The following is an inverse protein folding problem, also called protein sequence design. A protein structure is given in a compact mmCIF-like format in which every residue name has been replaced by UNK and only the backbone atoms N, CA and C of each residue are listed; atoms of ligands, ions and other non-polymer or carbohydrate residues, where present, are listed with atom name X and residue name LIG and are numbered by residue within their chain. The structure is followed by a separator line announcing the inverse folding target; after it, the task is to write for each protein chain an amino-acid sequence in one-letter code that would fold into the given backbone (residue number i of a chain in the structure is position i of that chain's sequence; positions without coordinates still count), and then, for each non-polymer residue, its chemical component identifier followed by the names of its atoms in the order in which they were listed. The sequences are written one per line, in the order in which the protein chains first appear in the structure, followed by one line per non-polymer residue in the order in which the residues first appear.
data_IF_904897501868
#
_entry.id   IF_904897501868
#
_cell.length_a   1.000
_cell.length_b   1.000
_cell.length_c   1.000
_cell.angle_alpha   90.00
_cell.angle_beta   90.00
_cell.angle_gamma   90.00
#
_symmetry.space_group_name_H-M   'P 1'
#
loop_
_entity.id
_entity.type
_entity.pdbx_description
1 polymer ?
#
# COMPACT_ATOMS: atom_id res chain seq x y z
N UNK A 1 17.30 -25.41 -22.63
CA UNK A 1 17.76 -24.50 -24.09
C UNK A 1 16.98 -23.29 -23.42
N UNK A 2 17.81 -21.88 -23.59
CA UNK A 2 17.76 -20.57 -23.72
C UNK A 2 17.25 -20.18 -24.64
N UNK A 3 16.73 -19.05 -25.08
CA UNK A 3 15.94 -18.03 -25.77
C UNK A 3 15.93 -16.69 -25.97
N UNK A 4 16.39 -15.90 -26.18
CA UNK A 4 16.99 -14.63 -26.38
C UNK A 4 15.86 -14.02 -27.19
N UNK A 5 15.09 -13.02 -26.82
CA UNK A 5 14.36 -12.60 -26.97
C UNK A 5 14.74 -11.19 -26.96
N UNK A 6 14.29 -9.71 -27.48
CA UNK A 6 14.84 -8.68 -27.86
C UNK A 6 13.09 -7.20 -27.89
N UNK A 7 13.79 -6.42 -27.42
CA UNK A 7 12.31 -5.65 -27.06
C UNK A 7 12.68 -4.81 -28.32
N UNK A 8 11.92 -3.37 -28.57
CA UNK A 8 12.21 -2.07 -29.43
C UNK A 8 13.28 -1.22 -28.98
N UNK A 9 13.76 -1.36 -27.47
CA UNK A 9 15.02 -0.87 -27.15
C UNK A 9 16.17 -1.75 -26.97
N UNK A 10 16.13 -2.60 -27.88
CA UNK A 10 17.49 -3.77 -27.61
C UNK A 10 17.81 -4.06 -25.87
N UNK A 11 16.54 -4.22 -25.30
CA UNK A 11 16.26 -5.23 -23.95
C UNK A 11 16.51 -6.50 -24.10
N UNK A 12 17.18 -6.99 -23.74
CA UNK A 12 16.89 -8.62 -23.26
C UNK A 12 16.17 -9.02 -22.89
N UNK A 13 15.08 -10.06 -22.67
CA UNK A 13 14.18 -11.10 -22.33
C UNK A 13 15.32 -12.66 -22.76
N UNK A 14 15.83 -13.52 -21.20
CA UNK A 14 15.99 -14.44 -21.42
C UNK A 14 14.84 -15.65 -21.01
N UNK A 15 14.27 -16.59 -21.95
CA UNK A 15 13.33 -17.61 -21.70
C UNK A 15 13.66 -18.31 -21.31
N UNK A 16 13.30 -19.97 -20.80
CA UNK A 16 13.42 -21.29 -20.63
C UNK A 16 12.95 -22.07 -21.55
N UNK A 17 13.76 -22.62 -22.64
CA UNK A 17 12.89 -23.73 -23.45
C UNK A 17 13.19 -24.82 -23.50
N UNK A 18 11.95 -25.83 -23.20
CA UNK A 18 11.74 -27.54 -22.64
C UNK A 18 11.21 -28.06 -23.73
N UNK A 19 11.87 -29.26 -24.38
CA UNK A 19 11.64 -29.60 -25.53
C UNK A 19 11.64 -31.07 -25.15
N UNK A 20 9.89 -32.03 -25.45
CA UNK A 20 9.83 -33.27 -25.29
C UNK A 20 9.28 -33.81 -26.17
N UNK A 21 10.01 -34.72 -26.44
CA UNK A 21 9.59 -36.13 -27.37
C UNK A 21 8.31 -36.62 -27.07
N UNK A 22 7.46 -36.91 -27.69
CA UNK A 22 6.20 -37.94 -27.52
C UNK A 22 6.29 -39.27 -28.61
N UNK A 23 5.86 -40.05 -27.95
CA UNK A 23 5.21 -41.05 -28.91
C UNK A 23 4.17 -40.85 -30.35
N UNK A 24 4.66 -41.06 -30.98
CA UNK A 24 3.94 -40.80 -32.03
C UNK A 24 4.30 -39.11 -32.77
N UNK A 25 5.09 -39.64 -33.02
CA UNK A 25 6.21 -38.15 -33.64
C UNK A 25 5.68 -36.59 -33.25
N UNK A 26 5.48 -36.56 -31.93
CA UNK A 26 4.26 -35.38 -31.25
C UNK A 26 5.82 -34.53 -30.34
N UNK A 27 5.74 -33.71 -30.83
CA UNK A 27 6.95 -32.49 -29.76
C UNK A 27 6.51 -31.84 -29.22
N UNK A 28 6.17 -31.52 -27.91
CA UNK A 28 5.75 -30.53 -26.97
C UNK A 28 7.08 -29.52 -26.47
N UNK A 29 6.95 -28.04 -26.87
CA UNK A 29 7.40 -27.20 -26.76
C UNK A 29 7.14 -26.18 -25.86
N UNK A 30 7.66 -26.10 -24.79
CA UNK A 30 7.26 -24.97 -23.64
C UNK A 30 8.21 -24.15 -23.69
N UNK A 31 7.97 -22.76 -23.49
CA UNK A 31 8.44 -21.85 -23.26
C UNK A 31 8.18 -20.79 -21.97
N UNK A 32 9.17 -20.97 -20.67
CA UNK A 32 8.65 -20.27 -19.71
C UNK A 32 9.71 -19.53 -19.32
N UNK A 33 9.05 -17.92 -18.51
CA UNK A 33 9.87 -17.02 -18.11
C UNK A 33 10.60 -17.57 -16.65
N UNK A 34 11.71 -16.98 -16.44
CA UNK A 34 12.15 -17.30 -15.07
C UNK A 34 11.71 -16.45 -13.69
N UNK A 35 10.71 -15.51 -14.12
CA UNK A 35 10.40 -14.47 -12.88
C UNK A 35 9.49 -13.90 -13.59
N UNK A 36 8.12 -13.44 -12.88
CA UNK A 36 6.67 -12.73 -13.26
C UNK A 36 6.98 -11.63 -12.20
N UNK A 37 6.81 -10.65 -12.85
CA UNK A 37 6.45 -9.59 -11.71
C UNK A 37 5.05 -9.09 -12.07
N UNK A 38 4.19 -9.07 -10.65
CA UNK A 38 2.96 -8.62 -10.80
C UNK A 38 2.45 -7.38 -10.16
N UNK A 39 2.14 -6.65 -10.62
CA UNK A 39 2.33 -5.14 -10.70
C UNK A 39 0.72 -5.13 -9.55
N UNK A 40 0.13 -5.00 -8.31
CA UNK A 40 -0.89 -5.20 -7.45
C UNK A 40 -1.40 -3.43 -6.90
N UNK A 41 0.07 -2.52 -6.81
CA UNK A 41 0.11 -1.15 -6.24
C UNK A 41 -1.15 -0.40 -6.66
N UNK A 42 -1.82 -0.32 -8.07
CA UNK A 42 -1.99 1.07 -8.16
C UNK A 42 -1.61 1.93 -9.37
N UNK A 43 0.49 1.68 -8.87
CA UNK A 43 1.02 2.98 -9.33
C UNK A 43 1.93 1.97 -10.34
N UNK A 44 2.27 3.05 -11.36
CA UNK A 44 3.21 2.65 -12.56
C UNK A 44 4.51 2.34 -12.05
N UNK A 45 4.48 0.87 -12.08
CA UNK A 45 5.91 0.58 -11.50
C UNK A 45 6.82 -0.30 -12.68
N UNK A 46 8.56 0.78 -12.65
CA UNK A 46 9.09 -0.01 -13.71
C UNK A 46 10.08 -0.73 -13.30
N UNK A 47 10.75 -1.52 -13.52
CA UNK A 47 11.54 -2.66 -12.72
C UNK A 47 13.12 -2.26 -14.02
N UNK A 48 14.29 -2.91 -13.09
CA UNK A 48 15.38 -3.27 -14.13
C UNK A 48 16.42 -4.28 -12.95
N UNK A 49 16.81 -4.93 -13.62
CA UNK A 49 18.25 -5.64 -12.84
C UNK A 49 19.15 -4.57 -12.47
N UNK A 50 19.70 -4.64 -11.26
CA UNK A 50 20.66 -3.53 -10.56
C UNK A 50 21.63 -3.66 -10.96
N UNK A 51 22.28 -2.41 -11.14
CA UNK A 51 24.02 -2.15 -11.97
C UNK A 51 23.93 -2.66 -13.65
N UNK A 52 21.88 -2.57 -14.33
CA UNK A 52 21.91 -2.19 -15.21
C UNK A 52 21.78 -0.64 -15.51
N UNK A 53 22.00 0.18 -16.84
CA UNK A 53 21.21 1.58 -17.09
C UNK A 53 20.17 1.42 -18.01
N UNK A 54 19.74 -0.07 -18.48
CA UNK A 54 18.45 -0.08 -19.20
C UNK A 54 17.48 -0.88 -18.08
N UNK A 55 16.10 -0.30 -18.55
CA UNK A 55 14.76 -1.38 -18.25
C UNK A 55 14.94 -2.39 -18.63
N UNK A 56 14.13 -3.81 -17.77
CA UNK A 56 14.36 -5.09 -17.91
C UNK A 56 13.17 -4.81 -19.29
N UNK A 57 13.21 -6.00 -20.30
CA UNK A 57 12.65 -5.55 -21.50
C UNK A 57 11.25 -5.95 -21.55
N UNK A 58 10.41 -5.58 -22.65
CA UNK A 58 8.87 -5.27 -22.25
C UNK A 58 8.15 -3.94 -22.01
N UNK A 59 9.07 -3.18 -20.90
CA UNK A 59 8.65 -1.86 -20.46
C UNK A 59 9.02 -0.61 -21.41
N UNK A 60 7.94 -0.21 -21.56
CA UNK A 60 7.80 1.41 -22.40
C UNK A 60 6.77 2.20 -21.69
N UNK A 61 6.76 3.52 -22.49
CA UNK A 61 5.81 4.75 -22.26
C UNK A 61 4.77 4.45 -21.62
N UNK A 62 3.96 3.85 -22.20
CA UNK A 62 3.08 3.26 -21.22
C UNK A 62 3.07 2.91 -19.31
N UNK A 63 4.25 2.22 -19.51
CA UNK A 63 4.11 1.93 -18.01
C UNK A 63 4.60 3.11 -17.14
N UNK A 64 5.19 3.81 -17.86
CA UNK A 64 5.11 5.23 -17.47
C UNK A 64 3.96 6.33 -16.59
N UNK A 65 3.19 5.64 -17.04
CA UNK A 65 1.62 5.99 -17.15
C UNK A 65 0.45 5.24 -16.75
N UNK A 66 0.85 4.10 -15.98
CA UNK A 66 0.17 3.08 -15.32
C UNK A 66 -1.15 2.54 -16.39
N UNK A 67 -0.68 2.34 -17.49
CA UNK A 67 -1.75 2.11 -18.25
C UNK A 67 -1.77 0.43 -19.26
N UNK A 68 -0.89 -0.43 -18.48
CA UNK A 68 -0.26 -1.67 -18.46
C UNK A 68 -0.75 -2.37 -16.96
N UNK A 69 -1.25 -3.13 -17.39
CA UNK A 69 -2.00 -4.09 -15.96
C UNK A 69 -1.58 -5.98 -16.38
N UNK A 70 -0.96 -5.50 -17.57
CA UNK A 70 -0.66 -7.03 -17.59
C UNK A 70 1.00 -7.40 -17.11
N UNK A 71 1.41 -8.94 -16.23
CA UNK A 71 2.26 -9.57 -15.63
C UNK A 71 3.40 -9.28 -16.55
N UNK A 72 5.05 -8.33 -15.82
CA UNK A 72 5.96 -8.72 -16.34
C UNK A 72 6.60 -9.50 -16.67
N UNK A 73 7.48 -10.23 -17.40
CA UNK A 73 8.10 -11.45 -17.78
C UNK A 73 9.39 -10.37 -17.80
N UNK A 74 10.31 -11.16 -16.66
CA UNK A 74 11.35 -10.88 -16.21
C UNK A 74 12.53 -11.82 -16.29
N UNK A 75 13.89 -11.24 -16.14
CA UNK A 75 14.88 -12.28 -16.71
C UNK A 75 16.11 -11.24 -16.21
N UNK A 76 17.37 -12.01 -15.85
CA UNK A 76 18.75 -11.54 -15.19
C UNK A 76 19.27 -11.39 -16.78
N UNK A 77 19.59 -10.50 -17.69
CA UNK A 77 19.70 -10.72 -18.92
C UNK A 77 21.45 -10.29 -18.72
N UNK A 78 21.87 -9.12 -18.07
CA UNK A 78 23.41 -8.99 -17.91
C UNK A 78 23.97 -10.26 -16.81
N UNK A 79 24.93 -11.24 -17.28
CA UNK A 79 25.82 -11.88 -16.45
C UNK A 79 26.57 -11.29 -15.33
N UNK A 80 27.14 -10.06 -15.91
CA UNK A 80 28.52 -9.32 -15.31
C UNK A 80 27.66 -8.15 -13.96
N UNK A 81 26.35 -8.49 -13.77
CA UNK A 81 25.50 -7.38 -12.79
C UNK A 81 24.86 -8.41 -11.97
N UNK A 82 24.32 -8.33 -10.98
CA UNK A 82 24.21 -9.34 -9.76
C UNK A 82 22.75 -9.43 -9.99
N UNK A 83 22.67 -10.84 -9.61
CA UNK A 83 20.86 -11.25 -9.47
C UNK A 83 20.23 -10.48 -8.73
N UNK A 84 19.86 -9.18 -8.19
CA UNK A 84 19.10 -8.49 -7.90
C UNK A 84 18.56 -7.68 -8.54
N UNK A 85 17.34 -6.63 -8.30
CA UNK A 85 16.46 -6.43 -8.64
C UNK A 85 16.19 -5.13 -7.69
N UNK A 86 16.16 -3.95 -8.98
CA UNK A 86 15.75 -2.69 -8.56
C UNK A 86 14.31 -2.05 -9.29
N UNK A 87 13.65 -1.32 -8.44
CA UNK A 87 11.98 -0.33 -8.90
C UNK A 87 12.32 0.84 -8.78
N UNK A 88 11.36 1.48 -9.68
CA UNK A 88 10.53 3.06 -9.33
C UNK A 88 9.75 3.10 -9.53
N UNK A 89 8.47 3.83 -9.01
CA UNK A 89 7.67 5.06 -9.78
C UNK A 89 7.37 5.18 -11.06
N UNK A 90 6.74 5.31 -12.03
CA UNK A 90 6.33 6.13 -13.15
C UNK A 90 6.16 7.60 -12.86
N UNK A 91 6.62 8.24 -14.23
CA UNK A 91 6.95 9.68 -14.17
C UNK A 91 5.62 10.19 -14.00
N UNK A 92 4.32 9.62 -14.16
CA UNK A 92 2.85 10.48 -14.38
C UNK A 92 2.21 9.67 -12.68
N UNK A 93 3.01 9.00 -11.95
CA UNK A 93 2.47 9.05 -10.57
C UNK A 93 1.97 9.93 -9.95
N UNK A 94 1.15 10.62 -10.25
CA UNK A 94 0.28 11.59 -9.72
C UNK A 94 -0.71 11.02 -8.52
N UNK A 95 -0.42 10.84 -7.41
CA UNK A 95 -1.33 10.44 -6.32
C UNK A 95 -1.95 12.40 -5.41
N UNK A 96 -3.04 12.71 -5.62
CA UNK A 96 -3.34 14.06 -5.10
C UNK A 96 -2.78 15.39 -5.76
N UNK A 97 -3.89 16.27 -5.77
CA UNK A 97 -3.99 17.42 -6.98
C UNK A 97 -2.83 18.10 -6.58
N UNK A 98 -2.11 18.57 -7.53
CA UNK A 98 -1.41 19.88 -7.73
C UNK A 98 0.25 19.88 -7.08
N UNK A 99 1.60 19.12 -7.99
CA UNK A 99 2.71 19.39 -7.77
C UNK A 99 3.75 20.72 -8.56
N UNK A 100 3.54 21.32 -7.26
CA UNK A 100 4.73 22.36 -7.57
C UNK A 100 5.78 21.82 -7.58
N UNK A 101 6.70 21.96 -8.99
CA UNK A 101 7.84 21.48 -9.27
C UNK A 101 7.53 20.31 -9.94
N UNK A 102 9.04 19.82 -10.63
CA UNK A 102 9.58 18.87 -11.67
C UNK A 102 9.92 17.58 -10.47
N UNK A 103 9.02 16.66 -10.11
CA UNK A 103 9.56 15.85 -9.72
C UNK A 103 10.51 14.68 -10.63
N UNK A 104 11.17 13.88 -9.82
CA UNK A 104 12.16 12.91 -10.77
C UNK A 104 11.86 11.41 -9.66
N UNK A 105 11.31 10.48 -10.82
CA UNK A 105 11.24 8.89 -9.69
C UNK A 105 12.94 8.30 -9.77
N UNK A 106 13.39 8.14 -8.06
CA UNK A 106 14.26 6.63 -7.98
C UNK A 106 13.97 5.61 -7.48
N UNK A 107 14.91 5.07 -8.28
CA UNK A 107 15.54 3.59 -8.37
C UNK A 107 15.54 3.02 -6.57
N UNK A 108 14.76 2.16 -5.93
CA UNK A 108 14.58 1.99 -4.51
C UNK A 108 16.15 0.76 -4.69
N UNK A 109 15.99 0.65 -3.28
CA UNK A 109 17.29 -0.17 -2.72
C UNK A 109 16.93 -1.64 -3.51
N UNK A 110 17.90 -2.25 -3.86
CA UNK A 110 18.01 -3.37 -4.48
C UNK A 110 17.64 -4.86 -3.51
N UNK A 111 16.45 -5.70 -4.19
CA UNK A 111 15.85 -6.67 -3.63
C UNK A 111 16.02 -8.13 -4.37
N UNK A 112 16.41 -9.68 -3.71
CA UNK A 112 16.32 -10.29 -4.53
C UNK A 112 14.74 -11.19 -4.82
N UNK A 113 14.44 -11.98 -5.71
CA UNK A 113 13.62 -12.39 -6.70
C UNK A 113 13.33 -14.00 -6.24
N UNK A 114 14.58 -14.22 -5.47
CA UNK A 114 14.41 -15.65 -5.31
C UNK A 114 13.59 -16.60 -4.35
N UNK A 115 13.14 -15.49 -3.26
CA UNK A 115 12.04 -15.85 -2.27
C UNK A 115 12.10 -15.13 -1.14
N UNK A 116 10.80 -14.96 -0.12
CA UNK A 116 10.48 -14.34 0.92
C UNK A 116 9.54 -13.56 0.54
N UNK A 117 9.40 -12.05 1.47
CA UNK A 117 8.77 -10.90 1.44
C UNK A 117 9.43 -10.06 2.27
N UNK A 118 9.64 -8.46 1.22
CA UNK A 118 10.26 -7.47 2.40
C UNK A 118 9.56 -6.31 1.35
N UNK A 119 9.82 -5.05 2.15
CA UNK A 119 9.21 -4.13 1.29
C UNK A 119 10.16 -3.30 0.90
N UNK A 120 10.10 -2.27 0.29
CA UNK A 120 10.67 -0.92 -0.15
C UNK A 120 9.93 0.24 -0.26
N UNK A 121 10.47 1.41 -0.62
CA UNK A 121 10.20 2.95 -0.40
C UNK A 121 10.40 3.40 -2.05
N UNK A 122 9.66 3.67 -2.77
CA UNK A 122 9.83 4.40 -4.01
C UNK A 122 9.42 5.98 -3.72
N UNK A 123 10.83 6.75 -4.25
CA UNK A 123 10.70 7.78 -3.91
C UNK A 123 10.75 8.17 -5.17
N UNK A 124 9.53 9.92 -4.97
CA UNK A 124 9.55 10.69 -6.12
C UNK A 124 10.49 12.00 -5.39
N UNK A 125 11.67 12.82 -5.86
CA UNK A 125 12.48 13.66 -5.85
C UNK A 125 12.09 14.95 -6.12
N UNK A 126 11.42 15.91 -5.17
CA UNK A 126 11.46 17.15 -5.96
C UNK A 126 12.88 18.04 -5.59
N UNK A 127 13.06 19.00 -7.09
CA UNK A 127 13.97 19.54 -7.26
C UNK A 127 13.81 21.21 -6.52
N UNK A 128 12.74 21.27 -5.80
CA UNK A 128 12.08 23.04 -5.43
C UNK A 128 12.06 22.60 -4.02
N UNK A 129 13.15 21.89 -3.09
CA UNK A 129 12.95 21.64 -1.49
C UNK A 129 11.62 21.33 -0.88
N UNK A 130 10.83 20.99 -1.62
CA UNK A 130 9.67 20.28 -0.80
C UNK A 130 10.02 18.66 -0.55
N UNK A 131 9.12 18.35 0.75
CA UNK A 131 9.30 17.21 1.18
C UNK A 131 8.78 16.03 0.24
N UNK A 132 10.35 15.06 -0.46
CA UNK A 132 9.96 13.97 -1.16
C UNK A 132 8.87 12.72 -0.92
N UNK A 133 8.11 12.81 -1.93
CA UNK A 133 7.15 11.50 -1.90
C UNK A 133 7.78 10.02 -2.09
N UNK A 134 7.36 9.88 -0.74
CA UNK A 134 7.61 8.18 -0.92
C UNK A 134 6.19 7.22 -0.91
N UNK A 135 6.22 6.10 -1.66
CA UNK A 135 5.28 5.32 -1.37
C UNK A 135 5.90 3.49 -0.80
N UNK A 136 5.61 3.67 0.17
CA UNK A 136 6.18 2.33 0.90
C UNK A 136 5.09 1.08 -0.03
N UNK A 137 5.76 -0.20 -0.18
CA UNK A 137 5.39 -1.02 -1.09
C UNK A 137 5.80 -2.39 -0.42
N UNK A 138 5.19 -3.52 -0.51
CA UNK A 138 5.41 -5.23 -0.35
C UNK A 138 6.14 -5.54 -1.47
N UNK A 139 6.96 -6.64 -1.49
CA UNK A 139 7.29 -7.88 -2.23
C UNK A 139 7.17 -8.99 -1.48
N UNK A 140 6.61 -9.39 -2.42
CA UNK A 140 6.36 -11.02 -1.58
C UNK A 140 6.61 -11.74 -3.15
N UNK A 141 7.90 -12.66 -3.14
CA UNK A 141 8.46 -13.06 -3.92
C UNK A 141 8.06 -15.16 -3.34
N UNK A 142 7.06 -15.98 -4.87
CA UNK A 142 6.99 -17.26 -4.37
C UNK A 142 6.83 -17.81 -5.74
N UNK A 143 7.30 -19.48 -5.60
CA UNK A 143 7.25 -20.27 -6.88
C UNK A 143 5.72 -20.23 -7.11
N UNK A 144 5.71 -20.41 -8.80
CA UNK A 144 4.37 -20.83 -9.32
C UNK A 144 4.16 -22.39 -8.93
N UNK A 145 2.56 -22.42 -9.52
CA UNK A 145 2.41 -23.61 -8.90
C UNK A 145 1.87 -24.65 -10.51
N UNK A 146 1.74 -25.90 -10.71
CA UNK A 146 1.60 -26.81 -11.82
C UNK A 146 2.46 -26.40 -13.45
N UNK A 147 1.91 -25.75 -14.29
CA UNK A 147 2.43 -25.25 -15.35
C UNK A 147 3.21 -23.81 -14.96
N UNK A 148 3.49 -23.34 -14.29
CA UNK A 148 4.59 -22.22 -13.55
C UNK A 148 5.15 -22.59 -12.75
N UNK A 149 5.49 -23.97 -12.40
CA UNK A 149 6.07 -24.58 -10.96
C UNK A 149 8.03 -24.10 -11.11
N UNK A 150 8.33 -23.62 -12.97
CA UNK A 150 9.43 -23.01 -12.84
C UNK A 150 9.68 -21.67 -13.22
N UNK A 151 8.89 -21.12 -12.70
CA UNK A 151 8.48 -19.16 -12.58
C UNK A 151 8.32 -18.88 -11.49
N UNK A 152 9.40 -17.67 -10.86
CA UNK A 152 8.55 -17.29 -9.38
C UNK A 152 7.96 -15.53 -9.62
N UNK A 153 6.61 -15.90 -9.41
CA UNK A 153 5.71 -15.04 -9.10
C UNK A 153 6.34 -13.69 -8.08
N UNK A 154 6.92 -12.92 -8.41
CA UNK A 154 7.07 -11.73 -7.48
C UNK A 154 5.75 -10.52 -7.47
N UNK A 155 4.74 -10.14 -6.84
CA UNK A 155 3.96 -9.40 -6.52
C UNK A 155 4.57 -8.53 -6.00
N UNK A 156 4.34 -7.31 -6.67
CA UNK A 156 4.20 -6.33 -5.40
C UNK A 156 2.91 -5.55 -5.46
N UNK A 157 2.71 -5.09 -3.82
CA UNK A 157 1.62 -5.30 -3.75
C UNK A 157 1.86 -3.57 -2.49
N UNK A 158 0.66 -3.14 -2.72
CA UNK A 158 0.82 -1.49 -1.66
C UNK A 158 1.10 -2.36 0.07
N UNK A 159 1.93 -1.27 0.56
CA UNK A 159 2.06 -1.64 1.91
C UNK A 159 0.86 -1.75 3.06
N UNK A 160 -0.26 -0.75 2.68
CA UNK A 160 -1.11 -0.34 3.71
C UNK A 160 -2.55 -0.35 2.54
N UNK A 161 -3.40 -0.60 2.89
CA UNK A 161 -4.66 -1.31 2.96
C UNK A 161 -5.57 -0.96 3.70
N UNK A 162 -6.91 -0.20 3.86
CA UNK A 162 -7.87 0.16 4.34
C UNK A 162 -8.99 0.16 4.17
N UNK A 163 -10.08 -0.97 5.22
CA UNK A 163 -11.04 -1.83 4.76
C UNK A 163 -12.32 -1.08 5.61
N UNK A 164 -13.07 -0.39 5.23
CA UNK A 164 -14.47 0.29 6.00
C UNK A 164 -15.28 -0.86 5.77
N UNK A 165 -15.40 -1.95 6.76
CA UNK A 165 -16.21 -2.97 6.84
C UNK A 165 -17.91 -2.71 8.26
N UNK A 166 -17.51 -1.25 8.51
CA UNK A 166 -18.66 -0.53 8.75
C UNK A 166 -20.16 -0.96 8.19
N UNK A 167 -21.45 -1.07 8.75
CA UNK A 167 -22.48 -1.34 8.20
C UNK A 167 -23.01 -0.05 6.85
N UNK A 168 -22.98 1.24 7.67
CA UNK A 168 -23.63 2.05 7.13
C UNK A 168 -22.77 3.34 7.20
N UNK A 169 -21.71 3.58 8.15
CA UNK A 169 -21.34 4.77 8.21
C UNK A 169 -20.14 5.14 7.27
N UNK A 170 -19.84 6.41 6.19
CA UNK A 170 -18.53 6.15 5.49
C UNK A 170 -17.66 6.71 6.75
N UNK A 171 -16.20 6.49 6.38
CA UNK A 171 -15.22 6.60 7.39
C UNK A 171 -14.08 7.87 6.73
N UNK A 172 -13.74 8.82 7.17
CA UNK A 172 -12.65 9.75 6.55
C UNK A 172 -11.25 9.58 7.14
N UNK A 173 -10.44 9.33 6.91
CA UNK A 173 -8.88 8.47 7.44
C UNK A 173 -7.70 9.73 7.02
N UNK A 174 -7.17 9.99 7.74
CA UNK A 174 -6.22 11.06 7.34
C UNK A 174 -4.75 10.42 8.49
N UNK A 175 -3.43 11.10 8.25
CA UNK A 175 -2.32 11.24 8.85
C UNK A 175 -2.50 12.66 10.03
N UNK A 176 -2.18 12.00 11.34
CA UNK A 176 -2.37 12.90 12.06
C UNK A 176 -1.96 14.22 12.32
N UNK A 177 -0.75 14.20 11.54
CA UNK A 177 0.21 15.20 10.98
C UNK A 177 -0.89 16.68 10.52
N UNK A 178 -1.67 15.65 9.85
CA UNK A 178 -2.73 16.89 8.55
C UNK A 178 -3.67 16.93 9.25
N UNK A 179 -4.26 16.56 10.38
CA UNK A 179 -5.36 17.29 10.87
C UNK A 179 -5.07 17.82 12.15
N UNK A 180 -3.58 17.79 12.53
CA UNK A 180 -3.09 19.20 13.72
C UNK A 180 -2.47 20.40 13.10
N UNK A 181 -2.34 20.64 11.75
CA UNK A 181 -1.70 21.44 11.08
C UNK A 181 -2.36 21.21 9.68
N UNK A 182 -3.75 22.06 9.48
CA UNK A 182 -4.18 21.96 8.89
C UNK A 182 -3.53 22.85 7.37
N UNK A 183 -2.75 24.12 8.11
CA UNK A 183 -2.06 25.36 7.44
C UNK A 183 -0.68 24.61 6.54
N UNK A 184 -0.65 23.47 6.72
CA UNK A 184 0.29 22.91 6.11
C UNK A 184 0.34 22.39 4.31
N UNK A 185 1.17 23.30 3.18
CA UNK A 185 0.54 23.35 1.87
C UNK A 185 0.42 21.87 1.21
N UNK A 186 0.76 21.09 1.90
CA UNK A 186 0.91 19.80 1.08
C UNK A 186 -0.67 18.59 1.78
N UNK A 187 -1.62 19.46 2.75
CA UNK A 187 -2.65 18.94 3.80
C UNK A 187 -3.98 19.13 2.71
N UNK A 188 -3.75 20.19 1.30
CA UNK A 188 -5.34 20.31 0.94
C UNK A 188 -5.91 19.15 0.01
N UNK A 189 -5.42 18.04 -0.09
CA UNK A 189 -6.35 17.03 -0.86
C UNK A 189 -5.99 15.52 0.08
N UNK A 190 -5.88 15.37 1.16
CA UNK A 190 -5.49 14.26 1.66
C UNK A 190 -5.91 13.16 2.90
N UNK A 191 -7.34 13.67 3.06
CA UNK A 191 -8.05 13.09 3.81
C UNK A 191 -8.96 11.62 2.95
N UNK A 192 -8.78 10.66 2.96
CA UNK A 192 -9.66 9.65 2.46
C UNK A 192 -10.85 9.28 2.70
N UNK A 193 -11.57 9.02 1.82
CA UNK A 193 -12.92 8.61 2.36
C UNK A 193 -13.11 7.18 1.96
N UNK A 194 -14.15 6.31 2.77
CA UNK A 194 -14.14 5.18 2.57
C UNK A 194 -15.45 4.48 2.27
N UNK A 195 -16.47 4.33 1.62
CA UNK A 195 -18.29 3.87 1.93
C UNK A 195 -17.77 2.44 2.86
N UNK A 196 -18.86 1.98 3.06
CA UNK A 196 -19.00 1.16 3.40
C UNK A 196 -19.04 -0.28 2.85
N UNK A 197 -17.99 -1.08 3.62
CA UNK A 197 -17.76 -2.45 2.34
C UNK A 197 -16.49 -2.45 1.51
N UNK A 198 -16.16 -1.51 1.00
CA UNK A 198 -15.00 -1.02 0.49
C UNK A 198 -13.58 -0.76 1.16
N UNK A 199 -12.55 -0.99 -0.17
CA UNK A 199 -11.34 -0.64 0.25
C UNK A 199 -10.24 0.78 -0.61
N UNK A 200 -9.64 0.80 0.50
CA UNK A 200 -8.67 1.66 -0.33
C UNK A 200 -6.91 1.65 0.08
N UNK A 201 -6.01 2.12 -1.06
CA UNK A 201 -5.25 2.10 -1.28
C UNK A 201 -4.16 3.03 -0.15
N UNK A 202 -3.37 3.08 1.36
CA UNK A 202 -2.60 4.43 1.67
C UNK A 202 -1.91 4.58 2.06
N UNK A 203 -0.92 5.05 1.25
CA UNK A 203 0.13 6.28 1.44
C UNK A 203 0.00 7.40 2.37
N UNK A 204 1.39 7.36 3.56
CA UNK A 204 1.42 8.10 4.26
C UNK A 204 1.74 9.66 2.85
N UNK A 205 1.53 10.80 3.46
CA UNK A 205 1.19 11.76 2.48
C UNK A 205 2.63 12.50 2.93
N UNK A 206 2.97 12.53 4.22
CA UNK A 206 4.23 12.96 4.93
C UNK A 206 4.95 11.75 5.88
N UNK A 207 5.90 10.95 4.97
CA UNK A 207 6.96 10.32 5.64
C UNK A 207 7.84 10.88 6.45
N UNK A 208 8.56 12.26 6.68
CA UNK A 208 9.06 12.87 7.22
C UNK A 208 7.94 13.13 9.01
N UNK A 209 6.85 12.70 9.22
CA UNK A 209 6.21 13.38 10.47
C UNK A 209 5.69 11.96 10.83
N UNK A 210 4.75 12.21 11.43
CA UNK A 210 4.36 10.89 12.62
C UNK A 210 3.40 9.91 11.30
N UNK A 211 3.66 8.85 11.67
CA UNK A 211 3.13 7.37 10.76
C UNK A 211 1.98 6.85 11.76
N UNK A 212 0.75 7.69 12.22
CA UNK A 212 -0.01 7.77 12.81
C UNK A 212 -1.65 8.05 12.27
N UNK A 213 -2.11 7.34 11.87
CA UNK A 213 -3.52 7.10 11.37
C UNK A 213 -4.98 7.81 12.45
N UNK A 214 -5.74 8.38 11.78
CA UNK A 214 -6.93 8.87 12.27
C UNK A 214 -8.00 8.37 11.47
N UNK A 215 -8.92 8.38 12.48
CA UNK A 215 -10.63 7.52 11.34
C UNK A 215 -11.40 8.64 12.31
N UNK A 216 -12.44 9.14 11.51
CA UNK A 216 -13.64 9.77 11.87
C UNK A 216 -14.84 9.08 11.17
N UNK A 217 -15.86 8.99 11.52
CA UNK A 217 -17.24 9.28 10.91
C UNK A 217 -17.13 10.62 9.67
N UNK A 218 -18.05 10.05 8.54
CA UNK A 218 -17.19 10.98 7.77
C UNK A 218 -18.80 11.89 7.52
N UNK A 219 -19.70 11.32 7.06
CA UNK A 219 -21.00 11.16 6.98
C UNK A 219 -21.47 12.13 8.49
N UNK A 220 -20.76 12.33 10.02
CA UNK A 220 -20.74 13.03 10.56
C UNK A 220 -20.27 14.25 11.04
N UNK A 221 -20.31 15.50 10.53
CA UNK A 221 -19.09 16.68 10.74
C UNK A 221 -18.75 16.94 12.06
N UNK A 222 -19.61 16.68 12.94
CA UNK A 222 -19.92 16.57 14.34
C UNK A 222 -18.74 15.89 15.24
N UNK A 223 -18.64 14.90 14.81
CA UNK A 223 -17.54 13.93 15.35
C UNK A 223 -16.24 14.09 15.07
N UNK A 224 -15.54 13.99 16.34
CA UNK A 224 -13.71 14.90 16.37
C UNK A 224 -13.16 13.29 15.51
N UNK A 225 -12.28 13.69 15.59
CA UNK A 225 -11.00 12.33 14.88
C UNK A 225 -10.45 11.98 15.76
N UNK A 226 -10.18 10.42 15.88
CA UNK A 226 -9.48 9.38 16.93
C UNK A 226 -8.31 10.48 16.82
N UNK A 227 -7.53 9.82 18.27
CA UNK A 227 -6.44 10.49 18.66
C UNK A 227 -4.84 9.88 17.98
N UNK A 228 -5.12 9.01 16.86
CA UNK A 228 -4.25 8.07 15.85
C UNK A 228 -3.62 7.48 16.64
N UNK A 229 -3.36 6.46 16.15
CA UNK A 229 -3.16 4.93 15.84
C UNK A 229 -2.01 4.48 14.77
N UNK A 230 -1.40 3.66 15.64
CA UNK A 230 -0.18 2.87 14.05
C UNK A 230 -0.56 1.42 13.47
N UNK A 231 -0.41 1.36 12.45
CA UNK A 231 -0.57 0.42 11.10
C UNK A 231 0.12 -0.61 10.99
N UNK A 232 1.45 -0.16 11.34
CA UNK A 232 2.51 -0.96 10.60
C UNK A 232 2.82 -2.04 12.13
N UNK A 233 2.36 -2.57 12.57
CA UNK A 233 2.40 -3.69 13.19
C UNK A 233 0.61 -4.41 13.34
N UNK A 234 0.64 -5.70 13.81
CA UNK A 234 -0.54 -6.52 13.66
C UNK A 234 -1.23 -6.50 15.48
N UNK A 235 -2.41 -6.01 15.86
CA UNK A 235 -2.84 -5.60 16.93
C UNK A 235 -4.62 -5.20 16.28
N UNK A 236 -5.04 -5.37 17.39
CA UNK A 236 -6.75 -5.36 17.44
C UNK A 236 -6.98 -4.67 18.99
N UNK A 237 -7.99 -3.66 18.77
CA UNK A 237 -8.15 -2.71 19.93
C UNK A 237 -9.86 -1.77 18.86
N UNK A 238 -10.19 -1.32 20.46
CA UNK A 238 -11.37 -0.47 20.26
C UNK A 238 -11.14 0.77 20.34
N UNK A 239 -11.38 2.10 19.42
CA UNK A 239 -11.29 3.11 19.45
C UNK A 239 -12.66 4.07 19.60
N UNK A 240 -12.64 4.92 20.49
CA UNK A 240 -13.28 5.82 20.64
C UNK A 240 -13.91 7.31 19.83
N UNK A 241 -14.63 7.35 19.47
CA UNK A 241 -14.59 8.63 18.68
C UNK A 241 -15.75 9.31 19.38
N UNK A 242 -15.01 10.43 19.73
CA UNK A 242 -15.96 11.27 20.69
C UNK A 242 -17.23 12.12 19.75
N UNK A 243 -18.05 12.43 20.64
CA UNK A 243 -19.00 12.96 19.94
C UNK A 243 -19.79 14.26 20.60
N UNK A 244 -19.63 15.38 19.73
CA UNK A 244 -19.97 16.79 20.61
C UNK A 244 -21.45 17.07 21.20
N UNK A 245 -21.32 17.56 22.09
CA UNK A 245 -22.79 17.76 22.41
C UNK A 245 -23.85 18.64 21.82
N UNK A 246 -23.44 19.07 20.64
CA UNK A 246 -24.45 19.33 19.33
C UNK A 246 -24.53 18.31 18.43
N UNK A 247 -24.64 17.52 19.05
CA UNK A 247 -24.56 15.96 17.61
C UNK A 247 -26.08 15.40 18.18
N UNK A 248 -27.22 15.27 17.10
CA UNK A 248 -28.18 14.48 16.88
C UNK A 248 -27.98 13.03 18.16
N UNK A 249 -26.89 12.64 17.57
CA UNK A 249 -26.74 11.11 18.51
C UNK A 249 -26.61 11.46 20.50
N UNK A 250 -25.41 12.44 20.19
CA UNK A 250 -25.33 13.02 21.60
C UNK A 250 -26.58 13.66 22.30
N UNK A 251 -27.44 14.16 21.53
CA UNK A 251 -28.98 14.30 22.32
C UNK A 251 -30.36 13.31 22.55
N UNK A 252 -29.77 12.54 21.57
CA UNK A 252 -30.54 11.10 21.60
C UNK A 252 -29.71 9.91 22.79
N UNK A 253 -28.77 10.20 23.26
CA UNK A 253 -27.85 8.89 24.20
C UNK A 253 -29.34 9.45 25.30
N UNK A 254 -29.65 8.42 25.67
CA UNK A 254 -31.08 7.67 26.85
C UNK A 254 -30.25 8.18 28.27
N UNK A 255 -29.07 8.03 28.39
CA UNK A 255 -28.50 7.95 29.93
C UNK A 255 -27.67 8.98 29.90
N UNK A 256 -28.16 9.88 30.86
CA UNK A 256 -26.60 11.05 31.71
C UNK A 256 -25.11 10.59 31.90
N UNK A 257 -25.13 9.51 31.48
CA UNK A 257 -23.85 8.56 32.43
C UNK A 257 -23.15 7.92 31.37
N UNK A 258 -24.12 8.14 30.24
CA UNK A 258 -23.66 6.95 28.83
C UNK A 258 -22.29 7.98 28.30
N UNK A 259 -21.40 7.08 27.58
CA UNK A 259 -19.95 7.89 26.88
C UNK A 259 -20.31 8.03 25.92
N UNK A 260 -20.35 9.47 25.65
CA UNK A 260 -20.34 10.66 24.67
C UNK A 260 -19.43 9.73 23.45
N UNK A 261 -19.30 8.70 22.76
CA UNK A 261 -18.72 7.71 21.88
C UNK A 261 -18.78 6.58 21.75
N UNK A 262 -19.21 7.13 20.48
CA UNK A 262 -19.45 5.48 19.16
C UNK A 262 -17.86 4.91 19.39
N UNK A 263 -17.72 3.68 19.63
CA UNK A 263 -16.47 2.87 19.59
C UNK A 263 -16.27 2.29 18.10
N UNK A 264 -15.26 2.20 17.66
CA UNK A 264 -14.86 1.36 16.23
C UNK A 264 -13.71 -0.02 16.65
N UNK A 265 -14.09 -0.93 15.99
CA UNK A 265 -13.38 -2.08 16.48
C UNK A 265 -11.97 -2.00 15.28
N UNK A 266 -10.92 -1.94 15.73
CA UNK A 266 -9.82 -1.69 14.66
C UNK A 266 -9.19 -3.09 14.87
N UNK A 267 -8.95 -3.93 13.67
CA UNK A 267 -8.10 -4.89 13.09
C UNK A 267 -6.95 -4.74 12.50
N UNK A 268 -5.58 -4.89 12.59
CA UNK A 268 -4.63 -4.96 12.05
C UNK A 268 -3.91 -5.95 12.02
N UNK A 269 -3.97 -6.80 10.35
CA UNK A 269 -3.21 -8.26 10.26
C UNK A 269 -2.55 -7.87 9.33
N UNK A 270 -0.99 -8.42 9.33
CA UNK A 270 -0.15 -8.62 8.06
C UNK A 270 -0.24 -9.69 7.33
N UNK A 271 -0.62 -9.60 6.09
CA UNK A 271 -0.59 -10.62 4.88
C UNK A 271 0.53 -10.36 4.07
N UNK A 272 1.67 -11.34 3.98
CA UNK A 272 2.83 -10.88 3.28
C UNK A 272 3.74 -10.00 3.74
N UNK A 273 3.75 -8.85 2.71
CA UNK A 273 4.13 -7.57 2.94
C UNK A 273 3.13 -6.32 3.13
N UNK A 274 1.97 -6.78 3.38
CA UNK A 274 0.83 -6.01 3.44
C UNK A 274 0.13 -5.77 4.43
N UNK A 275 -0.23 -4.38 5.21
CA UNK A 275 -1.09 -4.55 6.51
C UNK A 275 -2.59 -4.24 5.94
N UNK A 276 -3.42 -4.66 6.80
CA UNK A 276 -4.85 -4.51 6.36
C UNK A 276 -5.44 -4.26 7.41
N UNK A 277 -6.03 -2.27 7.28
CA UNK A 277 -6.49 -1.92 8.55
C UNK A 277 -8.11 -2.51 8.11
N UNK A 278 -8.84 -3.01 9.05
CA UNK A 278 -10.05 -3.43 8.80
C UNK A 278 -10.79 -2.56 9.97
N UNK A 279 -11.72 -1.53 9.74
CA UNK A 279 -12.45 -1.04 10.88
C UNK A 279 -13.55 -1.57 10.52
N UNK A 280 -14.52 -1.73 11.80
CA UNK A 280 -15.86 -2.37 11.94
C UNK A 280 -16.30 -1.70 12.94
N UNK A 281 -17.97 -1.57 13.05
CA UNK A 281 -18.39 -1.24 13.87
C UNK A 281 -18.27 -2.03 15.29
N UNK A 282 -18.06 -1.26 16.75
CA UNK A 282 -18.20 -2.81 17.90
C UNK A 282 -18.90 -3.13 18.18
N UNK A 283 -18.90 -4.21 18.92
CA UNK A 283 -19.86 -5.19 19.52
C UNK A 283 -20.54 -4.12 20.82
N UNK A 284 -21.42 -3.76 21.90
CA UNK A 284 -21.40 -3.16 22.82
C UNK A 284 -21.28 -4.57 23.70
N UNK A 285 -21.41 -5.61 23.11
CA UNK A 285 -21.32 -7.02 24.16
C UNK A 285 -19.97 -7.49 23.87
N UNK A 286 -19.19 -6.77 23.93
CA UNK A 286 -17.43 -7.18 23.66
C UNK A 286 -16.92 -5.63 24.48
N UNK A 287 -17.62 -4.58 24.34
CA UNK A 287 -17.05 -3.07 24.73
C UNK A 287 -16.29 -3.86 26.36
N UNK A 288 -15.12 -3.47 27.05
CA UNK A 288 -15.13 -3.50 28.58
C UNK A 288 -16.18 -2.57 29.27
N UNK A 289 -16.37 -3.06 30.43
CA UNK A 289 -17.42 -2.41 31.25
C UNK A 289 -16.36 -0.83 31.38
N UNK A 290 -16.93 0.08 31.52
CA UNK A 290 -16.61 1.30 31.96
C UNK A 290 -15.92 1.87 33.11
N UNK A 291 -14.58 2.17 32.92
CA UNK A 291 -13.38 2.41 33.60
C UNK A 291 -13.94 3.75 34.15
N UNK A 292 -14.34 4.09 35.76
CA UNK A 292 -14.55 5.16 36.92
C UNK A 292 -12.85 5.22 37.09
N UNK A 293 -12.35 6.32 37.00
CA UNK A 293 -10.81 7.24 37.32
C UNK A 293 -11.42 7.97 38.08
N UNK A 294 -10.92 8.09 39.66
CA UNK A 294 -11.53 8.68 40.44
C UNK A 294 -10.08 9.62 40.55
N UNK A 295 -9.93 10.86 40.05
CA UNK A 295 -8.53 11.79 41.43
C UNK A 295 -8.58 11.57 42.37
N UNK A 296 -7.77 11.08 43.19
CA UNK A 296 -7.23 11.17 44.75
C UNK A 296 -6.67 12.37 45.06
N UNK A 297 -5.82 12.72 43.98
CA UNK A 297 -4.68 13.76 44.46
C UNK A 297 -5.53 15.37 44.66
N UNK A 298 -4.42 15.76 45.23
CA UNK A 298 -4.79 17.24 45.63
C UNK A 298 -4.74 18.41 44.66
N UNK A 299 -3.94 18.04 43.34
CA UNK A 299 -4.07 18.57 41.87
C UNK A 299 -5.09 18.85 41.24
N UNK A 300 -6.08 19.73 40.58
CA UNK A 300 -6.83 19.17 39.30
C UNK A 300 -6.31 19.03 38.44
N UNK A 301 -7.58 17.92 37.53
CA UNK A 301 -6.89 17.20 35.92
C UNK A 301 -7.64 18.68 35.63
#
# INVERSE_FOLDING_TARGET
MRMLLKDHNNATLILNVRILWRYGCSVRISVMAGYWIVNKTGLPILVKQDGTNTLAAGQHEAHEEARSLQPLLFSYADRDQPYLCTMRVGKKAQIGGTTHGQQTPWFCEKFSTDGGSCTRNLRMITSDGTPNREFCIGISVRRGWGRYMHTHIVTVAPRFLLFNNTKHNRLSFAQRHTISNPMDPVVNATHLTIIPGSSVVFHWPRVDRDTLLCVRLADEPMVRWSGGFLIDRTDAFHIPLRLQPSTILYQNAVHPLAPHCIFLNIEVTLNNATYTVCVSDADPSMLPPPLRVDNISSAPI
#
